data_IF_800978483726
#
_entry.id   IF_800978483726
#
_cell.length_a   1.000
_cell.length_b   1.000
_cell.length_c   1.000
_cell.angle_alpha   90.00
_cell.angle_beta   90.00
_cell.angle_gamma   90.00
#
_symmetry.space_group_name_H-M   'P 1'
#
loop_
_entity.id
_entity.type
_entity.pdbx_description
1 polymer ?
#
# COMPACT_ATOMS: atom_id res chain seq x y z
N UNK A 1 -16.09 -15.77 1.02
CA UNK A 1 -15.69 -14.92 1.90
C UNK A 1 -15.08 -13.89 1.66
N UNK A 2 -15.20 -12.53 2.49
CA UNK A 2 -14.93 -11.40 2.29
C UNK A 2 -13.43 -11.30 2.26
N UNK A 3 -12.81 -9.99 1.62
CA UNK A 3 -11.38 -9.60 1.19
C UNK A 3 -11.22 -9.97 2.88
N UNK A 4 -11.14 -9.09 3.86
CA UNK A 4 -11.24 -9.13 5.10
C UNK A 4 -10.81 -10.78 5.66
N UNK A 5 -11.40 -11.52 5.59
CA UNK A 5 -11.58 -13.00 6.10
C UNK A 5 -9.98 -13.75 5.70
N UNK A 6 -9.47 -13.46 4.42
CA UNK A 6 -7.96 -13.34 3.54
C UNK A 6 -6.97 -12.79 4.22
N UNK A 7 -7.28 -11.85 4.39
CA UNK A 7 -6.12 -10.73 5.42
C UNK A 7 -5.94 -11.65 6.29
N UNK A 8 -6.79 -11.60 7.12
CA UNK A 8 -6.67 -11.94 9.05
C UNK A 8 -6.00 -13.69 8.55
N UNK A 9 -6.36 -14.77 7.92
CA UNK A 9 -5.72 -16.11 7.56
C UNK A 9 -4.70 -15.56 7.10
N UNK A 10 -3.73 -14.94 6.35
CA UNK A 10 -2.65 -15.02 6.00
C UNK A 10 -1.80 -13.99 6.56
N UNK A 11 -2.75 -13.58 7.90
CA UNK A 11 -1.56 -13.22 9.04
C UNK A 11 -1.64 -11.63 8.96
N UNK A 12 -2.33 -11.31 7.66
CA UNK A 12 -2.05 -9.68 7.12
C UNK A 12 -3.82 -8.58 7.99
N UNK A 13 -3.50 -7.65 8.19
CA UNK A 13 -4.37 -6.75 8.43
C UNK A 13 -5.16 -5.96 7.16
N UNK A 14 -6.42 -5.85 7.34
CA UNK A 14 -7.13 -5.06 6.11
C UNK A 14 -7.04 -3.67 6.82
N UNK A 15 -6.70 -3.02 5.75
CA UNK A 15 -6.33 -1.60 5.67
C UNK A 15 -6.69 -0.91 4.54
N UNK A 16 -7.58 0.37 4.97
CA UNK A 16 -7.83 1.13 3.61
C UNK A 16 -7.03 2.36 3.30
N UNK A 17 -6.39 2.80 2.04
CA UNK A 17 -5.96 3.77 1.94
C UNK A 17 -6.31 5.07 2.68
N UNK A 18 -7.67 5.28 3.31
CA UNK A 18 -8.33 6.25 4.05
C UNK A 18 -8.20 6.59 5.50
N UNK A 19 -7.44 4.96 6.05
CA UNK A 19 -7.08 4.93 7.34
C UNK A 19 -6.01 5.85 7.84
N UNK A 20 -5.18 6.15 9.25
CA UNK A 20 -4.04 6.57 9.91
C UNK A 20 -2.98 5.97 8.87
N UNK A 21 -2.67 6.80 8.14
CA UNK A 21 -1.11 6.27 7.28
C UNK A 21 -0.12 7.28 6.64
N UNK A 22 0.55 7.40 6.21
CA UNK A 22 1.74 8.30 6.39
C UNK A 22 1.16 9.25 4.58
N UNK A 23 1.38 9.85 4.75
CA UNK A 23 1.12 10.49 3.28
C UNK A 23 2.51 11.42 2.36
N UNK A 24 2.13 11.42 1.47
CA UNK A 24 3.86 12.13 0.38
C UNK A 24 3.28 13.29 0.41
N UNK A 25 4.04 14.29 0.95
CA UNK A 25 4.01 15.64 0.60
C UNK A 25 5.26 16.95 -0.39
N UNK A 26 4.65 17.31 -0.78
CA UNK A 26 6.09 18.41 -1.55
C UNK A 26 6.33 17.80 -3.17
N UNK A 27 7.37 18.13 -3.55
CA UNK A 27 6.90 17.90 -5.19
C UNK A 27 7.78 16.38 -5.72
N UNK A 28 7.94 15.81 -6.66
CA UNK A 28 8.43 14.92 -7.32
C UNK A 28 10.16 14.92 -6.71
N UNK A 29 10.71 16.48 -6.60
CA UNK A 29 12.26 16.54 -6.81
C UNK A 29 12.59 16.83 -5.21
N UNK A 30 11.47 17.00 -3.84
CA UNK A 30 11.68 17.39 -3.12
C UNK A 30 10.77 16.92 -2.24
N UNK A 31 10.08 16.41 -1.82
CA UNK A 31 9.43 15.18 -1.21
C UNK A 31 9.66 15.03 0.85
N UNK A 32 8.83 14.75 1.37
CA UNK A 32 8.57 13.74 2.64
C UNK A 32 7.61 13.45 2.66
N UNK A 33 7.45 12.32 4.13
CA UNK A 33 6.84 11.56 4.61
C UNK A 33 5.80 12.26 5.74
N UNK A 34 4.53 12.48 6.42
CA UNK A 34 4.29 12.95 6.91
C UNK A 34 3.06 12.19 7.48
N UNK A 35 3.07 11.60 9.12
CA UNK A 35 1.87 10.66 9.58
C UNK A 35 -0.06 11.78 9.50
N UNK A 36 -0.89 10.62 9.91
CA UNK A 36 -1.89 11.15 10.14
C UNK A 36 -2.48 12.67 10.61
N UNK A 37 -1.38 12.65 11.69
CA UNK A 37 -1.77 13.79 12.48
C UNK A 37 -0.83 15.22 12.25
N UNK A 38 -0.12 14.69 10.83
CA UNK A 38 0.63 15.64 10.21
C UNK A 38 1.90 15.96 10.69
N UNK A 39 2.60 15.10 11.18
CA UNK A 39 3.57 15.45 12.06
C UNK A 39 4.93 14.81 10.99
N UNK A 40 6.24 14.93 10.33
CA UNK A 40 7.14 15.05 9.59
C UNK A 40 7.81 13.47 10.59
N UNK A 41 7.40 12.86 9.34
CA UNK A 41 7.54 11.23 9.68
C UNK A 41 9.72 11.58 9.72
N UNK A 42 9.98 10.99 10.14
CA UNK A 42 11.85 11.41 10.74
C UNK A 42 12.42 9.83 11.04
N UNK A 43 11.81 9.22 11.41
CA UNK A 43 12.22 7.60 11.44
C UNK A 43 12.82 7.29 10.89
N UNK A 44 13.78 6.63 10.79
CA UNK A 44 14.69 6.11 9.87
C UNK A 44 14.55 4.55 9.17
N UNK A 45 13.65 3.95 10.51
CA UNK A 45 12.93 2.25 10.50
C UNK A 45 12.10 2.61 9.53
N UNK A 46 10.84 3.13 9.74
CA UNK A 46 9.69 3.85 8.90
C UNK A 46 10.21 4.17 7.24
N UNK A 47 11.69 5.12 7.07
CA UNK A 47 11.93 5.63 5.92
C UNK A 47 13.07 4.85 5.28
N UNK A 48 12.95 3.41 5.65
CA UNK A 48 13.68 2.73 5.10
C UNK A 48 13.14 1.59 4.71
N UNK A 49 11.76 0.80 4.94
CA UNK A 49 10.81 0.17 4.88
C UNK A 49 9.89 0.94 3.41
N UNK A 50 9.77 2.51 3.43
CA UNK A 50 9.04 3.12 2.54
C UNK A 50 9.75 3.11 1.34
N UNK A 51 10.84 3.36 1.38
CA UNK A 51 12.10 3.08 0.38
C UNK A 51 12.53 1.62 -0.30
N UNK A 52 12.03 0.37 0.69
CA UNK A 52 12.08 -0.59 0.31
C UNK A 52 11.09 -1.20 -1.01
N UNK A 53 9.46 -0.28 -1.30
CA UNK A 53 8.45 -0.33 -1.61
C UNK A 53 8.52 0.30 -2.93
N UNK A 54 9.69 0.82 -3.40
CA UNK A 54 10.25 1.18 -4.52
C UNK A 54 8.79 2.20 -5.07
N UNK A 55 8.41 2.95 -4.53
CA UNK A 55 7.55 4.02 -4.72
C UNK A 55 7.88 4.94 -5.79
N UNK A 56 7.72 4.91 -6.90
CA UNK A 56 7.77 5.93 -7.53
C UNK A 56 7.98 7.59 -7.67
N UNK A 57 9.37 8.44 -7.95
CA UNK A 57 9.10 9.48 -7.46
C UNK A 57 8.02 10.25 -8.43
N UNK A 58 7.68 9.79 -9.46
CA UNK A 58 6.29 10.72 -10.67
C UNK A 58 5.09 10.77 -9.72
N UNK A 59 4.59 9.60 -8.89
CA UNK A 59 3.14 9.33 -8.22
C UNK A 59 3.20 10.64 -7.34
N UNK A 60 1.65 10.81 -7.71
CA UNK A 60 0.92 11.80 -6.45
C UNK A 60 0.16 11.20 -5.77
N UNK A 61 -0.41 12.02 -4.46
CA UNK A 61 -1.55 11.25 -3.69
C UNK A 61 -0.62 10.47 -3.00
N UNK A 62 0.49 10.28 -3.00
CA UNK A 62 0.83 9.14 -2.48
C UNK A 62 0.53 8.73 -0.77
N UNK A 63 -0.11 7.77 -0.59
CA UNK A 63 -0.70 7.10 0.88
C UNK A 63 -0.01 5.96 1.18
N UNK A 64 0.98 5.77 2.16
CA UNK A 64 1.76 4.42 2.91
C UNK A 64 1.00 3.90 4.19
N UNK A 65 0.86 2.97 4.23
CA UNK A 65 0.20 1.98 5.52
C UNK A 65 1.63 2.48 6.59
N UNK A 66 0.86 3.00 7.71
CA UNK A 66 2.21 2.97 8.71
C UNK A 66 2.45 0.88 9.16
N UNK A 67 1.82 0.37 9.15
CA UNK A 67 1.53 -1.34 9.63
C UNK A 67 2.40 -1.72 8.71
N UNK A 68 3.03 -2.67 8.43
CA UNK A 68 4.19 -4.14 7.47
C UNK A 68 3.16 -4.83 7.33
N UNK A 69 2.47 -5.17 8.19
CA UNK A 69 1.29 -6.03 7.96
C UNK A 69 -0.17 -5.65 7.13
N UNK A 70 0.03 -4.70 7.03
CA UNK A 70 -1.06 -4.37 6.04
C UNK A 70 -1.15 -4.70 4.27
N UNK A 71 -2.33 -5.66 4.21
CA UNK A 71 -2.34 -6.25 2.84
C UNK A 71 -2.35 -4.86 1.66
N UNK A 72 -2.64 -3.91 2.15
CA UNK A 72 -2.18 -2.69 1.21
C UNK A 72 -1.36 -1.75 2.11
N UNK A 73 -0.06 -1.91 1.15
CA UNK A 73 1.45 -1.22 1.70
C UNK A 73 1.26 0.58 1.03
N UNK A 74 0.69 0.77 -0.10
CA UNK A 74 0.83 1.85 -1.07
C UNK A 74 -0.40 2.11 -1.62
N UNK A 75 -1.01 3.28 -1.83
CA UNK A 75 -1.66 4.21 -2.51
C UNK A 75 -1.19 4.85 -3.63
N UNK A 76 -1.08 5.37 -4.40
CA UNK A 76 -0.67 6.85 -5.57
C UNK A 76 -1.30 7.11 -6.50
N UNK A 77 -1.22 7.88 -7.13
CA UNK A 77 -1.81 8.55 -8.41
C UNK A 77 -0.58 8.32 -9.42
N UNK A 78 -0.45 8.32 -10.45
CA UNK A 78 0.33 7.71 -11.51
C UNK A 78 0.36 9.26 -12.10
N UNK A 79 1.59 9.54 -13.16
CA UNK A 79 1.28 11.27 -14.04
C UNK A 79 0.03 10.65 -14.89
N UNK A 80 -0.52 10.31 -15.23
CA UNK A 80 -1.82 9.93 -16.06
C UNK A 80 -3.04 10.08 -15.00
N UNK A 81 -2.83 10.11 -13.91
CA UNK A 81 -3.97 10.88 -12.64
C UNK A 81 -4.79 9.55 -12.55
N UNK A 82 -3.94 7.93 -12.84
CA UNK A 82 -4.35 7.03 -12.49
C UNK A 82 -4.03 5.95 -10.99
N UNK A 83 -5.35 6.03 -9.97
CA UNK A 83 -5.01 5.16 -9.11
C UNK A 83 -4.09 3.96 -8.55
N UNK A 84 -3.07 3.88 -8.71
CA UNK A 84 -2.31 2.95 -8.51
C UNK A 84 -2.10 2.29 -7.27
N UNK A 85 -2.30 0.98 -6.78
CA UNK A 85 -2.04 0.13 -5.60
C UNK A 85 -0.32 -0.83 -5.74
N UNK A 86 -0.42 -0.82 -4.27
CA UNK A 86 1.27 -1.50 -3.84
C UNK A 86 0.24 -2.74 -2.22
N UNK A 87 0.37 -3.57 -2.92
CA UNK A 87 0.01 -4.76 -1.69
C UNK A 87 1.34 -5.19 -1.16
N UNK A 88 1.08 -5.98 -0.26
CA UNK A 88 1.99 -6.78 0.67
C UNK A 88 2.29 -7.91 -0.18
N UNK A 89 3.27 -8.51 -0.47
CA UNK A 89 4.37 -9.56 -1.47
C UNK A 89 2.89 -10.73 -1.11
N UNK A 90 3.17 -11.32 0.24
CA UNK A 90 2.47 -12.79 0.53
C UNK A 90 0.52 -12.07 0.38
N UNK A 91 0.35 -11.05 0.13
CA UNK A 91 -1.14 -10.68 -0.23
C UNK A 91 -0.84 -11.47 -1.34
N UNK A 92 -0.52 -11.08 -2.54
CA UNK A 92 -0.23 -10.83 -3.84
C UNK A 92 0.00 -12.83 -4.50
N UNK A 93 0.55 -13.27 -3.18
CA UNK A 93 0.50 -14.87 -3.09
C UNK A 93 -0.20 -15.76 -2.95
N UNK A 94 -0.86 -15.04 -1.71
CA UNK A 94 -2.55 -15.74 -1.77
C UNK A 94 -3.21 -15.20 -2.46
N UNK A 95 -3.41 -14.09 -3.18
CA UNK A 95 -4.53 -13.97 -4.23
C UNK A 95 -4.13 -14.72 -5.24
N UNK A 96 -2.76 -14.93 -6.20
CA UNK A 96 -2.45 -15.47 -7.24
C UNK A 96 -3.00 -16.65 -6.68
N UNK A 97 -3.03 -17.71 -5.89
CA UNK A 97 -3.97 -18.96 -5.59
C UNK A 97 -5.42 -18.56 -5.83
N UNK A 98 -6.18 -17.70 -5.15
CA UNK A 98 -7.32 -17.47 -5.06
C UNK A 98 -8.16 -17.33 -6.30
N UNK A 99 -6.98 -16.30 -7.06
CA UNK A 99 -7.77 -15.58 -8.70
C UNK A 99 -7.68 -16.90 -9.57
N UNK A 100 -6.56 -17.63 -9.29
CA UNK A 100 -7.07 -18.46 -10.54
C UNK A 100 -8.06 -19.62 -10.21
N UNK A 101 -8.63 -20.10 -9.00
CA UNK A 101 -9.77 -20.94 -9.10
C UNK A 101 -10.67 -20.17 -9.22
N UNK A 102 -10.59 -18.65 -9.95
CA UNK A 102 -12.46 -18.16 -10.07
C UNK A 102 -12.00 -17.79 -11.66
N UNK A 103 -11.42 -18.51 -12.45
CA UNK A 103 -11.44 -17.88 -14.11
C UNK A 103 -11.86 -19.01 -14.71
N UNK A 104 -12.16 -20.94 -13.51
CA UNK A 104 -12.65 -21.58 -14.36
C UNK A 104 -14.26 -21.76 -14.15
N UNK A 105 -14.73 -20.63 -14.21
CA UNK A 105 -16.39 -20.78 -14.32
C UNK A 105 -16.77 -19.42 -15.66
N UNK A 106 -15.99 -19.17 -16.32
CA UNK A 106 -16.25 -19.04 -18.03
C UNK A 106 -16.31 -20.26 -18.52
N UNK A 107 -17.25 -20.97 -18.62
CA UNK A 107 -16.61 -22.75 -19.89
C UNK A 107 -18.39 -22.54 -20.18
#
# INVERSE_FOLDING_TARGET
MGEEAFAKEVGLRYVNCVDAGYIRKGTPKRFYYVDGKGKRLTDKAHLARIKSLVIPPAWQDVWICAQANGHLQCTGRDVRGRKQYRYHPDWSKGRNETKFSKLERFG
#
